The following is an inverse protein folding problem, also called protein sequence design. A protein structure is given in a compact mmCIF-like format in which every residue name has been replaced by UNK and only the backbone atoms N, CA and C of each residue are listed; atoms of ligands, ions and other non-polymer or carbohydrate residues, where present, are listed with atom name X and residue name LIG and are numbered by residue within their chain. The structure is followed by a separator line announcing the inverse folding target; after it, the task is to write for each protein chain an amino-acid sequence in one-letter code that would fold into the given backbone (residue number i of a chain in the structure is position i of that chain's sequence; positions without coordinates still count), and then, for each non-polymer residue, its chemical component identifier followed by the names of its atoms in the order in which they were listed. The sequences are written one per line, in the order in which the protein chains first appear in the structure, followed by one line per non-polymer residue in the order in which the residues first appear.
data_IF_609275677934
#
_entry.id   IF_609275677934
#
_cell.length_a   1.000
_cell.length_b   1.000
_cell.length_c   1.000
_cell.angle_alpha   90.00
_cell.angle_beta   90.00
_cell.angle_gamma   90.00
#
_symmetry.space_group_name_H-M   'P 1'
#
loop_
_entity.id
_entity.type
_entity.pdbx_description
1 polymer ?
#
# COMPACT_ATOMS: atom_id res chain seq x y z
N UNK A 1 18.95 -18.10 -42.72
CA UNK A 1 18.41 -18.41 -41.29
C UNK A 1 19.07 -17.19 -40.70
N UNK A 2 18.13 -16.15 -40.22
CA UNK A 2 18.49 -14.87 -39.70
C UNK A 2 18.07 -14.81 -38.16
N UNK A 3 18.79 -15.25 -37.02
CA UNK A 3 18.81 -15.33 -35.57
C UNK A 3 18.50 -13.61 -35.56
N UNK A 4 17.13 -13.65 -35.08
CA UNK A 4 16.48 -12.58 -34.92
C UNK A 4 16.82 -12.23 -33.49
N UNK A 5 18.02 -11.61 -32.74
CA UNK A 5 18.33 -11.26 -31.43
C UNK A 5 17.19 -10.65 -31.41
N UNK A 6 16.56 -10.97 -30.29
CA UNK A 6 15.29 -10.28 -29.34
C UNK A 6 15.60 -9.80 -28.27
N UNK A 7 16.61 -8.79 -28.69
CA UNK A 7 17.19 -7.74 -27.05
C UNK A 7 16.23 -6.64 -27.32
N UNK A 8 14.58 -6.92 -26.23
CA UNK A 8 13.92 -6.05 -26.40
C UNK A 8 14.26 -5.49 -24.92
N UNK A 9 14.24 -4.14 -24.84
CA UNK A 9 14.33 -3.81 -24.08
C UNK A 9 13.74 -4.29 -22.08
N UNK A 10 13.09 -4.70 -22.13
CA UNK A 10 12.56 -5.61 -21.03
C UNK A 10 13.52 -5.27 -19.80
N UNK A 11 12.90 -4.49 -18.66
CA UNK A 11 13.97 -4.56 -17.38
C UNK A 11 14.39 -5.61 -16.89
N UNK A 12 15.87 -5.14 -16.99
CA UNK A 12 16.29 -6.45 -15.95
C UNK A 12 15.81 -7.07 -15.19
N UNK A 13 15.11 -7.93 -15.08
CA UNK A 13 14.13 -8.92 -13.51
C UNK A 13 15.11 -9.78 -12.74
N UNK A 14 15.60 -9.34 -12.19
CA UNK A 14 16.25 -10.54 -10.84
C UNK A 14 15.12 -11.16 -9.71
N UNK A 15 15.55 -12.04 -9.90
CA UNK A 15 14.34 -13.10 -8.58
C UNK A 15 14.92 -13.49 -7.27
N UNK A 16 14.31 -13.15 -6.73
CA UNK A 16 14.16 -13.11 -4.99
C UNK A 16 13.43 -14.41 -4.71
N UNK A 17 14.32 -15.27 -3.71
CA UNK A 17 13.42 -16.10 -3.00
C UNK A 17 13.21 -15.68 -1.88
N UNK A 18 11.77 -15.72 -1.26
CA UNK A 18 11.79 -15.25 0.07
C UNK A 18 10.88 -16.26 0.96
N UNK A 19 11.32 -16.42 1.80
CA UNK A 19 10.64 -17.38 3.09
C UNK A 19 9.62 -17.25 4.19
N UNK A 20 8.42 -17.41 4.17
CA UNK A 20 7.69 -17.13 5.26
C UNK A 20 7.09 -18.07 5.50
N UNK A 21 6.04 -17.81 6.92
CA UNK A 21 5.34 -18.87 7.25
C UNK A 21 3.97 -19.45 6.73
N UNK A 22 4.04 -20.94 6.74
CA UNK A 22 2.94 -21.58 6.47
C UNK A 22 1.68 -20.81 6.53
N UNK A 23 1.27 -20.54 7.57
CA UNK A 23 -0.11 -19.95 7.73
C UNK A 23 -0.42 -18.30 6.86
N UNK A 24 0.94 -17.59 7.04
CA UNK A 24 0.92 -16.39 5.75
C UNK A 24 0.92 -16.82 4.65
N UNK A 25 1.66 -17.40 3.86
CA UNK A 25 1.39 -18.59 2.73
C UNK A 25 -0.35 -18.56 2.53
N UNK A 26 -0.41 -19.51 3.26
CA UNK A 26 -2.19 -19.96 3.00
C UNK A 26 -3.32 -18.46 2.52
N UNK A 27 -3.07 -17.57 3.54
CA UNK A 27 -3.63 -15.98 3.78
C UNK A 27 -3.37 -15.28 2.33
N UNK A 28 -1.98 -15.32 1.57
CA UNK A 28 -1.69 -14.32 0.86
C UNK A 28 -2.18 -15.68 -0.59
N UNK A 29 -2.07 -17.16 -0.51
CA UNK A 29 -3.18 -17.88 -1.78
C UNK A 29 -4.40 -17.19 -1.55
N UNK A 30 -5.24 -16.69 -0.61
CA UNK A 30 -6.60 -16.18 -0.71
C UNK A 30 -6.49 -14.83 -1.23
N UNK A 31 -6.15 -14.04 -0.74
CA UNK A 31 -6.06 -12.46 -0.96
C UNK A 31 -5.73 -12.43 -2.46
N UNK A 32 -4.31 -12.93 -2.95
CA UNK A 32 -4.60 -12.39 -4.33
C UNK A 32 -5.51 -13.35 -5.32
N UNK A 33 -6.44 -14.44 -4.81
CA UNK A 33 -7.37 -14.48 -5.99
C UNK A 33 -8.77 -13.88 -5.96
N UNK A 34 -8.98 -13.37 -4.47
CA UNK A 34 -10.43 -12.14 -4.10
C UNK A 34 -9.94 -11.02 -4.90
N UNK A 35 -8.84 -10.61 -4.95
CA UNK A 35 -8.42 -9.67 -5.61
C UNK A 35 -8.21 -9.31 -6.99
N UNK A 36 -8.71 -10.70 -7.72
CA UNK A 36 -8.94 -10.73 -9.34
C UNK A 36 -7.08 -10.99 -9.65
N UNK A 37 -6.00 -11.01 -9.12
CA UNK A 37 -4.71 -11.09 -9.78
C UNK A 37 -4.45 -12.35 -10.34
N UNK A 38 -3.26 -12.32 -11.72
CA UNK A 38 -3.37 -12.88 -12.41
C UNK A 38 -2.47 -14.49 -12.00
N UNK A 39 -1.98 -13.79 -10.93
CA UNK A 39 -0.68 -14.83 -10.41
C UNK A 39 -0.42 -14.01 -8.92
N UNK A 40 0.43 -15.01 -8.21
CA UNK A 40 0.85 -14.90 -6.27
C UNK A 40 1.88 -13.87 -6.73
N UNK A 41 2.44 -14.56 -7.51
CA UNK A 41 4.16 -13.67 -7.99
C UNK A 41 3.64 -12.29 -8.39
N UNK A 42 2.33 -11.99 -9.55
CA UNK A 42 2.13 -10.72 -9.64
C UNK A 42 1.63 -9.85 -8.68
N UNK A 43 0.85 -10.56 -7.42
CA UNK A 43 0.30 -9.69 -6.47
C UNK A 43 1.74 -9.67 -5.29
N UNK A 44 2.48 -10.61 -4.88
CA UNK A 44 3.63 -10.33 -4.10
C UNK A 44 4.52 -9.24 -4.70
N UNK A 45 4.69 -8.78 -6.12
CA UNK A 45 5.36 -7.31 -6.98
C UNK A 45 4.71 -6.58 -6.15
N UNK A 46 3.33 -6.69 -6.72
CA UNK A 46 2.39 -5.29 -6.35
C UNK A 46 2.43 -4.85 -4.92
N UNK A 47 2.40 -5.16 -3.98
CA UNK A 47 2.49 -5.93 -2.29
C UNK A 47 3.79 -5.08 -2.01
N UNK A 48 4.83 -5.53 -2.51
CA UNK A 48 6.01 -4.74 -2.70
C UNK A 48 6.64 -3.33 -2.91
N UNK A 49 6.04 -3.41 -4.63
CA UNK A 49 6.30 -1.62 -4.93
C UNK A 49 5.10 -1.05 -4.10
N UNK A 50 3.52 -1.36 -3.50
CA UNK A 50 3.04 -0.52 -3.09
C UNK A 50 3.75 0.32 -1.55
N UNK A 51 4.49 -0.97 -0.99
CA UNK A 51 5.46 -1.05 0.39
C UNK A 51 6.60 0.24 0.28
N UNK A 52 6.91 0.07 -0.97
CA UNK A 52 8.48 0.75 -1.39
C UNK A 52 7.73 2.11 -1.68
N UNK A 53 7.01 2.15 -3.09
CA UNK A 53 6.34 3.22 -2.90
C UNK A 53 5.50 4.73 -2.60
N UNK A 54 4.45 3.81 -1.31
CA UNK A 54 3.99 4.54 -0.77
C UNK A 54 4.33 4.10 0.90
N UNK A 55 5.20 4.64 1.55
CA UNK A 55 5.42 4.06 2.64
C UNK A 55 4.99 4.31 3.91
N UNK A 56 4.30 5.55 3.16
CA UNK A 56 3.20 6.16 4.29
C UNK A 56 2.11 5.39 4.93
N UNK A 57 1.72 4.18 3.64
CA UNK A 57 0.85 3.16 3.95
C UNK A 57 0.59 2.61 5.32
N UNK A 58 2.01 2.16 5.75
CA UNK A 58 1.91 2.13 7.51
C UNK A 58 1.82 3.33 8.37
N UNK A 59 2.01 4.31 7.77
CA UNK A 59 2.51 5.61 8.89
C UNK A 59 0.63 6.57 8.75
N UNK A 60 0.15 6.01 7.92
CA UNK A 60 -1.55 6.61 7.46
C UNK A 60 -2.48 5.85 8.02
N UNK A 61 -2.38 4.31 8.42
CA UNK A 61 -3.01 3.83 9.06
C UNK A 61 -2.69 4.01 10.13
N UNK A 62 -1.62 3.93 11.17
CA UNK A 62 -1.46 4.63 12.18
C UNK A 62 -1.93 6.25 12.43
N UNK A 63 -1.95 6.53 11.84
CA UNK A 63 -2.60 8.21 11.83
C UNK A 63 -3.92 8.12 12.10
N UNK A 64 -4.69 7.55 11.33
CA UNK A 64 -5.75 7.27 11.14
C UNK A 64 -6.62 6.42 12.28
N UNK A 65 -5.55 5.46 13.13
CA UNK A 65 -5.80 4.38 14.55
C UNK A 65 -5.71 5.91 15.32
N UNK A 66 -4.82 6.78 15.19
CA UNK A 66 -4.70 7.43 16.31
C UNK A 66 -6.24 8.42 16.33
N UNK A 67 -6.58 8.75 14.85
CA UNK A 67 -7.61 9.82 14.74
C UNK A 67 -8.97 9.28 15.33
N UNK A 68 -9.04 8.37 15.61
CA UNK A 68 -10.21 7.31 15.76
C UNK A 68 -10.36 7.12 17.03
N UNK A 69 -8.77 6.63 17.90
CA UNK A 69 -8.86 6.87 18.97
C UNK A 69 -8.95 8.71 19.97
N UNK A 70 -8.69 9.59 19.34
CA UNK A 70 -8.91 11.11 19.45
C UNK A 70 -10.23 11.08 19.03
N UNK A 71 -11.01 10.69 18.78
CA UNK A 71 -12.42 10.98 18.45
C UNK A 71 -13.23 10.62 19.47
N UNK A 72 -12.58 8.83 19.98
CA UNK A 72 -13.31 8.58 20.91
C UNK A 72 -13.29 9.09 22.08
N UNK A 73 -12.31 9.62 22.66
CA UNK A 73 -11.66 10.68 23.78
C UNK A 73 -12.40 11.84 23.96
N UNK A 74 -12.49 12.30 23.28
CA UNK A 74 -13.30 13.68 22.81
C UNK A 74 -12.77 14.68 22.50
N UNK A 75 -11.29 14.25 21.93
CA UNK A 75 -10.07 15.34 21.88
C UNK A 75 -10.33 15.69 20.70
N UNK A 76 -11.55 15.43 19.33
CA UNK A 76 -11.74 15.62 18.41
C UNK A 76 -12.43 17.57 18.01
N UNK A 77 -11.69 18.17 17.09
CA UNK A 77 -12.45 19.58 16.96
C UNK A 77 -13.41 19.60 16.02
N UNK A 78 -14.54 20.22 16.64
CA UNK A 78 -15.61 20.98 15.08
C UNK A 78 -14.71 21.69 14.08
N UNK A 79 -15.06 21.33 13.05
CA UNK A 79 -14.60 22.26 11.41
C UNK A 79 -15.10 23.76 11.96
N UNK A 80 -16.26 23.92 12.96
CA UNK A 80 -16.49 25.48 13.08
C UNK A 80 -15.53 25.85 14.06
N UNK A 81 -15.23 24.98 15.45
CA UNK A 81 -14.17 25.16 16.13
C UNK A 81 -12.86 25.65 15.57
N UNK A 82 -11.97 24.79 14.71
CA UNK A 82 -11.00 25.07 13.84
C UNK A 82 -10.86 26.40 12.92
N UNK A 83 -12.32 26.64 12.25
CA UNK A 83 -12.71 27.67 11.61
C UNK A 83 -12.42 28.95 12.43
N UNK A 84 -13.22 28.86 13.56
CA UNK A 84 -12.85 29.81 14.23
C UNK A 84 -11.65 30.33 15.21
N UNK A 85 -10.95 29.73 15.58
CA UNK A 85 -9.44 29.31 15.66
C UNK A 85 -8.54 29.88 14.73
N UNK A 86 -9.04 29.48 13.81
CA UNK A 86 -7.48 29.37 13.25
C UNK A 86 -8.28 30.30 11.55
N UNK A 87 -9.54 30.59 11.34
CA UNK A 87 -9.87 32.17 10.05
C UNK A 87 -8.86 31.68 8.86
N UNK A 88 -9.63 31.05 7.81
CA UNK A 88 -9.49 30.89 6.21
C UNK A 88 -10.45 32.18 6.05
N UNK A 89 -9.27 33.43 6.09
CA UNK A 89 -9.57 34.77 5.67
C UNK A 89 -9.52 33.85 4.25
N UNK A 90 -11.50 34.33 3.82
CA UNK A 90 -11.40 33.75 2.48
C UNK A 90 -11.27 35.08 1.81
N UNK A 91 -9.89 34.93 0.59
CA UNK A 91 -9.53 35.93 -0.33
C UNK A 91 -8.81 34.88 -1.25
#
# INVERSE_FOLDING_TARGET
MSEAETNNGDPEIERINLRISQSFREVVDETWRERGFNSRSEFIRYALRESVNHPEGAGFWKDLAISEAQFDDGESRSSEEIKAAYGSDDE
#
